data_IF_342708472625
#
_entry.id   IF_342708472625
#
_cell.length_a   1.000
_cell.length_b   1.000
_cell.length_c   1.000
_cell.angle_alpha   90.00
_cell.angle_beta   90.00
_cell.angle_gamma   90.00
#
_symmetry.space_group_name_H-M   'P 1'
#
loop_
_entity.id
_entity.type
_entity.pdbx_description
1 polymer ?
#
# COMPACT_ATOMS: atom_id res chain seq x y z
N UNK A 1 -3.16 13.65 -1.86
CA UNK A 1 -1.98 14.35 -1.14
C UNK A 1 -0.85 14.66 -2.03
N UNK A 2 -0.49 13.42 -3.28
CA UNK A 2 0.14 14.15 -4.37
C UNK A 2 -0.16 15.57 -4.78
N UNK A 3 -1.36 15.66 -5.07
CA UNK A 3 -1.29 16.78 -5.67
C UNK A 3 -0.92 18.00 -5.15
N UNK A 4 -1.39 18.26 -3.29
CA UNK A 4 -0.73 19.18 -3.13
C UNK A 4 0.42 18.87 -2.35
N UNK A 5 1.03 18.27 -1.99
CA UNK A 5 2.34 18.27 -2.48
C UNK A 5 3.34 18.16 -3.24
N UNK A 6 3.07 18.18 -4.53
CA UNK A 6 3.91 18.31 -5.63
C UNK A 6 4.98 17.34 -5.52
N UNK A 7 5.73 16.57 -6.64
CA UNK A 7 6.57 16.25 -7.16
C UNK A 7 7.69 15.59 -5.94
N UNK A 8 8.16 16.70 -5.34
CA UNK A 8 9.51 16.83 -4.61
C UNK A 8 9.51 15.94 -3.38
N UNK A 9 8.10 16.17 -2.82
CA UNK A 9 7.80 15.31 -1.45
C UNK A 9 7.12 14.19 -1.58
N UNK A 10 7.92 13.17 -0.58
CA UNK A 10 6.87 11.96 -0.51
C UNK A 10 5.90 11.63 0.05
N UNK A 11 4.99 10.74 -0.71
CA UNK A 11 3.52 10.02 0.38
C UNK A 11 3.93 8.91 0.32
N UNK A 12 2.98 8.61 1.83
CA UNK A 12 3.47 7.28 2.27
C UNK A 12 1.79 6.94 2.28
N UNK A 13 1.71 5.77 1.79
CA UNK A 13 0.45 5.06 1.74
C UNK A 13 0.09 3.76 2.75
N UNK A 14 -0.01 3.91 3.97
CA UNK A 14 -0.83 3.28 5.16
C UNK A 14 -1.66 2.86 5.79
N UNK A 15 -2.20 1.73 6.18
CA UNK A 15 -3.47 1.48 6.73
C UNK A 15 -4.53 0.88 5.68
N UNK A 16 -4.63 -0.39 5.93
CA UNK A 16 -6.06 -1.03 4.57
C UNK A 16 -5.02 -1.72 3.47
N UNK A 17 -3.96 -1.07 3.23
CA UNK A 17 -3.10 -1.61 1.65
C UNK A 17 -2.56 -3.62 2.37
N UNK A 18 -3.68 -4.31 1.69
CA UNK A 18 -3.83 -5.43 1.83
C UNK A 18 -2.92 -6.65 0.56
N UNK A 19 -3.53 -6.39 0.09
CA UNK A 19 -3.25 -6.96 -1.52
C UNK A 19 -2.61 -6.44 -2.61
N UNK A 20 -2.16 -7.46 -3.44
CA UNK A 20 -0.71 -6.61 -4.11
C UNK A 20 -1.75 -5.50 -5.65
N UNK A 21 -2.84 -5.81 -5.62
CA UNK A 21 -4.03 -4.38 -6.12
C UNK A 21 -4.22 -3.36 -5.49
N UNK A 22 -4.47 -3.82 -4.38
CA UNK A 22 -4.33 -2.17 -3.20
C UNK A 22 -2.78 -1.92 -3.21
N UNK A 23 -1.52 -2.53 -3.66
CA UNK A 23 -0.76 -1.44 -3.48
C UNK A 23 -0.97 -0.83 -5.06
N UNK A 24 -1.01 -1.37 -6.00
CA UNK A 24 -1.11 -1.16 -7.35
C UNK A 24 -1.48 0.23 -7.56
N UNK A 25 -2.65 0.38 -6.55
CA UNK A 25 -3.87 1.13 -6.99
C UNK A 25 -2.92 2.66 -5.90
N UNK A 26 -2.62 2.41 -5.09
CA UNK A 26 -1.81 3.88 -4.32
C UNK A 26 -0.55 4.36 -4.97
N UNK A 27 0.46 3.25 -5.46
CA UNK A 27 1.32 3.56 -6.33
C UNK A 27 0.67 4.30 -7.17
N UNK A 28 -0.38 3.94 -8.10
CA UNK A 28 -0.91 4.58 -9.19
C UNK A 28 -1.40 6.05 -8.54
N UNK A 29 -2.17 6.00 -7.08
CA UNK A 29 -2.25 7.50 -6.96
C UNK A 29 -1.63 8.29 -6.14
N UNK A 30 -0.27 7.98 -6.08
CA UNK A 30 1.02 9.16 -6.25
C UNK A 30 1.69 8.26 -4.97
N UNK A 31 1.34 7.34 -4.12
CA UNK A 31 2.47 7.00 -3.26
C UNK A 31 3.74 6.52 -3.44
N UNK A 32 4.68 7.10 -2.77
CA UNK A 32 6.11 6.60 -3.00
C UNK A 32 6.68 5.49 -2.19
N UNK A 33 5.76 5.11 -0.64
CA UNK A 33 6.57 4.30 0.04
C UNK A 33 5.02 3.24 0.88
N UNK A 34 4.79 2.48 1.01
CA UNK A 34 3.54 1.49 1.34
C UNK A 34 4.27 0.85 2.57
N UNK A 35 3.53 1.19 3.80
CA UNK A 35 3.14 0.99 5.09
C UNK A 35 2.20 -0.52 5.40
N UNK A 36 2.33 -1.26 5.55
CA UNK A 36 1.73 -2.63 5.52
C UNK A 36 1.90 -3.99 6.75
N UNK A 37 1.63 -4.30 7.26
CA UNK A 37 1.92 -5.16 8.09
C UNK A 37 1.72 -7.27 7.38
N UNK A 38 0.70 -6.86 6.18
CA UNK A 38 0.64 -7.63 5.85
C UNK A 38 1.66 -7.96 4.30
N UNK A 39 2.77 -7.22 4.69
CA UNK A 39 4.18 -7.25 3.90
C UNK A 39 4.43 -8.47 3.36
N UNK A 40 4.40 -9.48 4.16
CA UNK A 40 5.08 -11.03 3.38
C UNK A 40 4.10 -11.65 2.60
N UNK A 41 2.91 -11.02 2.65
CA UNK A 41 1.37 -12.10 2.15
C UNK A 41 1.52 -11.23 0.92
N UNK A 42 1.40 -9.64 0.79
CA UNK A 42 1.55 -9.52 -0.70
C UNK A 42 2.47 -9.30 -1.69
N UNK A 43 4.06 -9.67 -0.86
CA UNK A 43 4.67 -10.30 -1.66
C UNK A 43 4.88 -11.40 -2.38
N UNK A 44 4.37 -12.02 -1.55
CA UNK A 44 3.95 -13.67 -1.67
C UNK A 44 3.51 -13.88 -2.91
N UNK A 45 2.06 -12.73 -2.84
CA UNK A 45 0.86 -13.13 -3.95
C UNK A 45 -0.23 -13.64 -2.56
N UNK A 46 0.41 -13.96 -1.27
CA UNK A 46 -0.78 -14.99 -0.87
C UNK A 46 -2.42 -14.16 -0.58
N UNK A 47 -3.35 -14.85 -0.84
CA UNK A 47 -4.33 -14.52 -0.27
C UNK A 47 -4.65 -13.85 1.21
N UNK A 48 -5.01 -13.02 1.96
CA UNK A 48 -5.08 -13.24 3.15
C UNK A 48 -5.93 -13.98 3.83
N UNK A 49 -5.82 -15.20 4.45
CA UNK A 49 -6.99 -15.75 5.00
C UNK A 49 -6.85 -15.10 6.56
N UNK A 50 -7.75 -14.25 6.06
CA UNK A 50 -7.59 -13.67 7.52
C UNK A 50 -8.77 -14.70 8.55
N UNK A 51 -7.46 -15.34 9.38
CA UNK A 51 -7.89 -15.56 10.43
C UNK A 51 -8.71 -14.19 11.66
N UNK A 52 -9.12 -14.04 12.04
CA UNK A 52 -9.79 -12.97 13.14
C UNK A 52 -9.33 -13.44 14.45
N UNK A 53 -8.95 -12.99 15.52
CA UNK A 53 -8.75 -13.50 16.78
C UNK A 53 -10.06 -13.50 17.49
#
# INVERSE_FOLDING_TARGET
MRETVGPNMGVKASGGVRTKEDVVSVIEAGANRIGASSSIAIVEGLANSTSGY
#
